data_IF_599141962645
#
_entry.id   IF_599141962645
#
_cell.length_a   1.000
_cell.length_b   1.000
_cell.length_c   1.000
_cell.angle_alpha   90.00
_cell.angle_beta   90.00
_cell.angle_gamma   90.00
#
_symmetry.space_group_name_H-M   'P 1'
#
loop_
_entity.id
_entity.type
_entity.pdbx_description
1 polymer ?
#
# COMPACT_ATOMS: atom_id res chain seq x y z
N UNK A 1 -14.60 18.29 -2.62
CA UNK A 1 -13.74 17.45 -3.59
C UNK A 1 -13.46 15.91 -3.29
N UNK A 2 -13.45 15.13 -4.49
CA UNK A 2 -13.04 14.26 -4.23
C UNK A 2 -11.44 13.87 -4.02
N UNK A 3 -11.06 12.83 -2.76
CA UNK A 3 -9.91 12.51 -2.88
C UNK A 3 -9.42 11.52 -3.41
N UNK A 4 -8.41 11.20 -4.03
CA UNK A 4 -7.66 10.09 -4.77
C UNK A 4 -6.59 9.74 -3.99
N UNK A 5 -6.94 8.46 -3.31
CA UNK A 5 -6.27 7.43 -2.78
C UNK A 5 -5.64 6.33 -2.73
N UNK A 6 -4.41 6.18 -2.81
CA UNK A 6 -3.98 5.40 -3.12
C UNK A 6 -3.37 4.12 -2.31
N UNK A 7 -3.54 3.06 -2.16
CA UNK A 7 -3.41 1.95 -1.14
C UNK A 7 -2.31 0.73 -1.55
N UNK A 8 -1.10 1.00 -0.74
CA UNK A 8 -0.56 -0.44 -0.90
C UNK A 8 -1.28 -1.16 0.23
N UNK A 9 -0.55 -2.54 -0.40
CA UNK A 9 -1.32 -3.74 0.01
C UNK A 9 -2.93 -3.73 -0.46
N UNK A 10 -3.79 -3.29 -1.11
CA UNK A 10 -5.15 -2.85 -1.22
C UNK A 10 -5.35 -4.25 -1.69
N UNK A 11 -4.68 -5.12 -2.64
CA UNK A 11 -5.50 -6.83 -2.26
C UNK A 11 -5.46 -7.34 -1.15
N UNK A 12 -4.83 -7.36 -0.17
CA UNK A 12 -4.88 -7.84 0.77
C UNK A 12 -6.17 -7.69 1.87
N UNK A 13 -6.56 -8.62 2.96
CA UNK A 13 -8.17 -9.01 3.50
C UNK A 13 -7.86 -7.40 3.86
N UNK A 14 -6.95 -6.79 4.59
CA UNK A 14 -7.46 -5.51 5.49
C UNK A 14 -7.22 -4.29 4.29
N UNK A 15 -6.74 -4.07 3.37
CA UNK A 15 -6.70 -3.27 1.97
C UNK A 15 -8.24 -3.15 1.55
N UNK A 16 -8.97 -4.62 0.81
CA UNK A 16 -9.98 -5.01 0.52
C UNK A 16 -11.08 -4.28 0.55
N UNK A 17 -11.33 -4.41 2.66
CA UNK A 17 -12.30 -4.18 3.09
C UNK A 17 -11.81 -2.01 3.37
N UNK A 18 -10.28 -1.62 3.57
CA UNK A 18 -10.67 -0.41 3.65
C UNK A 18 -11.15 0.36 2.17
N UNK A 19 -10.71 -0.41 0.79
CA UNK A 19 -10.86 0.07 -0.17
C UNK A 19 -12.59 0.35 -0.54
N UNK A 20 -13.04 -1.00 0.20
CA UNK A 20 -15.00 -0.77 0.09
C UNK A 20 -15.06 0.34 0.78
N UNK A 21 -14.99 0.55 2.25
CA UNK A 21 -15.79 1.58 2.70
C UNK A 21 -15.32 3.03 2.43
N UNK A 22 -13.61 3.17 1.72
CA UNK A 22 -13.69 4.58 1.25
C UNK A 22 -14.29 4.64 -0.21
N UNK A 23 -14.64 3.56 -0.97
CA UNK A 23 -15.43 3.62 -2.25
C UNK A 23 -17.10 4.04 -1.64
N UNK A 24 -17.25 3.58 -0.85
CA UNK A 24 -19.01 3.75 -0.53
C UNK A 24 -18.84 5.29 -0.33
N UNK A 25 -17.91 5.95 0.45
CA UNK A 25 -17.65 7.30 0.40
C UNK A 25 -17.20 8.27 -0.31
N UNK A 26 -17.37 7.98 -1.63
CA UNK A 26 -17.18 8.53 -2.66
C UNK A 26 -15.62 9.24 -2.75
N UNK A 27 -15.14 8.33 -2.41
CA UNK A 27 -13.08 8.41 -2.40
C UNK A 27 -12.90 7.36 -4.15
N UNK A 28 -11.78 7.90 -4.40
CA UNK A 28 -11.06 7.77 -5.81
C UNK A 28 -10.29 6.43 -5.09
N UNK A 29 -10.09 5.51 -5.65
CA UNK A 29 -9.34 4.31 -4.67
C UNK A 29 -8.53 3.73 -6.14
N UNK A 30 -7.35 4.02 -5.50
CA UNK A 30 -5.85 3.27 -6.83
C UNK A 30 -5.27 2.22 -5.80
N UNK A 31 -4.92 1.24 -6.33
CA UNK A 31 -4.40 -0.41 -5.64
C UNK A 31 -3.54 -0.72 -6.39
N UNK A 32 -2.07 -0.28 -5.77
CA UNK A 32 -0.68 -1.12 -6.05
C UNK A 32 -0.62 -2.26 -4.78
N UNK A 33 0.06 -3.86 -5.53
CA UNK A 33 0.10 -4.31 -4.86
C UNK A 33 1.15 -5.26 -5.84
N UNK A 34 2.03 -6.73 -5.28
CA UNK A 34 2.51 -7.22 -6.23
C UNK A 34 2.08 -8.47 -5.92
N UNK A 35 0.87 -8.55 -5.42
CA UNK A 35 0.39 -9.98 -5.35
C UNK A 35 0.89 -11.27 -4.85
N UNK A 36 2.25 -10.85 -3.75
CA UNK A 36 2.64 -12.18 -3.35
C UNK A 36 2.27 -12.49 -2.09
N UNK A 37 1.22 -11.95 -1.40
CA UNK A 37 -0.12 -12.61 -0.30
C UNK A 37 -1.07 -11.87 -1.22
N UNK A 38 -1.82 -11.16 -1.79
CA UNK A 38 -2.78 -10.42 -1.98
C UNK A 38 -3.15 -11.38 -3.21
N UNK A 39 -4.55 -11.22 -2.78
CA UNK A 39 -5.63 -11.58 -3.98
C UNK A 39 -6.60 -10.90 -5.33
N UNK A 40 -5.83 -10.74 -6.44
CA UNK A 40 -7.21 -9.80 -7.35
C UNK A 40 -8.33 -10.14 -7.48
N UNK A 41 -8.77 -10.86 -6.75
CA UNK A 41 -10.26 -11.67 -6.24
C UNK A 41 -10.90 -10.40 -5.53
N UNK A 42 -9.73 -9.57 -4.24
CA UNK A 42 -10.08 -8.86 -3.59
C UNK A 42 -10.55 -7.33 -3.62
N UNK A 43 -9.90 -7.36 -5.11
CA UNK A 43 -10.08 -5.66 -5.52
C UNK A 43 -11.51 -5.66 -6.15
N UNK A 44 -11.57 -4.13 -5.30
CA UNK A 44 -13.23 -3.61 -5.59
C UNK A 44 -12.88 -3.33 -7.47
N UNK A 45 -13.96 -3.54 -7.79
CA UNK A 45 -14.38 -3.21 -9.78
C UNK A 45 -13.77 -1.88 -9.72
N UNK A 46 -14.54 -0.95 -8.70
CA UNK A 46 -14.05 0.67 -8.86
C UNK A 46 -13.18 1.32 -8.34
N UNK A 47 -12.09 0.61 -8.01
CA UNK A 47 -10.65 1.03 -7.81
C UNK A 47 -10.13 0.35 -8.97
N UNK A 48 -9.08 1.55 -9.21
CA UNK A 48 -8.18 1.14 -10.27
C UNK A 48 -6.98 0.44 -9.70
N UNK A 49 -6.38 -0.81 -10.08
CA UNK A 49 -5.33 -1.74 -9.84
C UNK A 49 -3.99 -1.83 -10.69
N UNK A 50 -2.99 -1.56 -9.91
CA UNK A 50 -1.36 -1.73 -10.44
C UNK A 50 -0.88 -2.84 -9.95
N UNK A 51 -0.69 -3.62 -10.49
CA UNK A 51 0.72 -4.86 -10.12
C UNK A 51 1.99 -4.30 -10.21
N UNK A 52 2.36 -3.66 -9.13
CA UNK A 52 4.06 -3.05 -8.53
C UNK A 52 4.33 -3.56 -7.13
N UNK A 53 5.75 -3.05 -6.98
CA UNK A 53 5.79 -3.40 -6.44
C UNK A 53 6.25 -2.12 -6.13
N UNK A 54 6.26 -1.71 -4.15
CA UNK A 54 6.52 -0.23 -3.88
C UNK A 54 7.94 -0.02 -3.75
N UNK A 55 8.95 -1.22 -3.90
CA UNK A 55 10.01 -0.84 -4.39
C UNK A 55 10.81 0.18 -5.86
N UNK A 56 9.97 -0.51 -6.32
CA UNK A 56 9.76 0.48 -7.95
C UNK A 56 9.39 2.01 -7.75
N UNK A 57 10.56 2.41 -7.33
CA UNK A 57 10.20 3.92 -7.25
C UNK A 57 9.91 4.89 -9.06
N UNK A 58 10.27 4.57 -9.71
CA UNK A 58 9.86 5.20 -10.83
C UNK A 58 8.30 4.64 -11.10
N UNK A 59 7.73 3.58 -11.10
CA UNK A 59 6.64 3.29 -11.48
C UNK A 59 5.64 3.52 -10.14
N UNK A 60 6.13 4.02 -9.15
CA UNK A 60 5.40 4.47 -8.01
C UNK A 60 5.00 5.66 -8.36
N UNK A 61 6.15 6.27 -8.67
CA UNK A 61 5.74 7.99 -8.58
C UNK A 61 5.27 8.16 -10.04
N UNK A 62 5.87 7.87 -11.12
CA UNK A 62 4.49 7.48 -12.32
C UNK A 62 2.72 7.45 -11.87
N UNK A 63 2.43 6.40 -11.21
CA UNK A 63 1.08 5.65 -10.38
C UNK A 63 0.53 7.43 -9.81
N UNK A 64 1.74 8.13 -9.13
CA UNK A 64 1.17 9.25 -7.76
C UNK A 64 0.78 10.28 -9.08
N UNK A 65 1.85 10.75 -10.11
CA UNK A 65 1.83 11.63 -10.41
C UNK A 65 0.52 11.75 -11.55
N UNK A 66 0.26 10.63 -12.14
CA UNK A 66 -0.40 10.12 -13.54
C UNK A 66 -2.11 10.50 -12.98
N UNK A 67 -2.50 9.70 -12.00
CA UNK A 67 -3.78 9.67 -11.15
C UNK A 67 -4.11 10.62 -10.06
N UNK A 68 -3.07 11.70 -9.66
CA UNK A 68 -2.99 12.79 -8.82
C UNK A 68 -3.61 12.26 -7.54
N UNK A 69 -2.66 11.70 -6.78
CA UNK A 69 -2.73 10.47 -5.80
C UNK A 69 -2.41 11.93 -4.65
N UNK A 70 -3.23 11.96 -3.56
CA UNK A 70 -2.91 12.95 -2.64
C UNK A 70 -3.17 12.76 -1.26
N UNK A 71 -3.23 11.06 -1.31
CA UNK A 71 -3.37 10.43 -0.34
C UNK A 71 -2.59 8.96 -0.10
N UNK A 72 -2.04 8.53 0.81
CA UNK A 72 -1.32 7.33 0.85
C UNK A 72 -1.97 6.16 2.10
N UNK A 73 -2.74 5.60 1.68
CA UNK A 73 -2.52 4.51 2.48
C UNK A 73 -1.48 3.19 2.37
N UNK A 74 -0.33 3.27 3.11
CA UNK A 74 -0.02 1.76 3.67
C UNK A 74 0.33 0.87 4.21
N UNK A 75 -0.24 -0.28 3.39
CA UNK A 75 -0.17 -1.67 4.31
C UNK A 75 0.77 -2.68 3.86
N UNK A 76 1.31 -2.50 2.32
CA UNK A 76 1.90 -3.74 1.43
C UNK A 76 3.39 -3.79 2.84
N UNK A 77 3.13 -4.35 3.25
CA UNK A 77 4.18 -4.59 4.32
C UNK A 77 3.93 -6.09 5.15
N UNK A 78 4.78 -7.50 5.36
CA UNK A 78 4.64 -8.30 5.44
C UNK A 78 4.77 -8.28 7.28
N UNK A 79 3.55 -9.16 7.52
CA UNK A 79 3.04 -9.04 8.77
C UNK A 79 3.29 -10.14 9.48
N UNK A 80 3.66 -11.17 8.96
CA UNK A 80 3.86 -12.40 9.78
C UNK A 80 5.48 -12.84 10.27
N UNK A 81 5.43 -12.84 11.56
CA UNK A 81 6.68 -12.57 11.86
C UNK A 81 7.39 -13.73 11.87
N UNK A 82 6.92 -15.18 11.76
CA UNK A 82 7.74 -16.43 11.74
C UNK A 82 8.25 -16.71 10.33
N UNK A 83 7.90 -15.74 9.15
CA UNK A 83 8.49 -15.66 8.28
C UNK A 83 9.62 -14.67 8.34
N UNK A 84 9.49 -14.14 8.77
CA UNK A 84 10.62 -12.98 9.01
C UNK A 84 11.95 -13.41 9.29
N UNK A 85 11.78 -14.49 10.36
CA UNK A 85 13.05 -15.08 11.12
C UNK A 85 13.69 -16.36 9.54
N UNK A 86 12.68 -16.96 8.95
CA UNK A 86 12.76 -17.50 7.61
C UNK A 86 13.41 -16.71 6.37
N UNK A 87 13.29 -16.00 6.41
CA UNK A 87 13.37 -15.00 5.54
C UNK A 87 14.06 -13.38 5.69
N UNK A 88 15.12 -13.09 6.45
CA UNK A 88 15.52 -12.10 7.22
C UNK A 88 15.25 -11.00 5.95
N UNK A 89 16.18 -11.49 4.85
CA UNK A 89 16.30 -10.30 3.77
C UNK A 89 15.58 -9.68 3.47
N UNK A 90 14.15 -10.80 2.66
CA UNK A 90 13.38 -10.37 2.04
C UNK A 90 12.08 -9.25 2.82
N UNK A 91 12.02 -9.68 4.42
CA UNK A 91 11.22 -8.33 5.60
C UNK A 91 12.11 -7.27 5.26
N UNK A 92 13.64 -7.46 5.47
CA UNK A 92 14.22 -6.06 5.55
C UNK A 92 13.71 -5.66 4.41
N UNK A 93 14.01 -5.92 3.31
CA UNK A 93 13.42 -5.55 1.85
C UNK A 93 12.22 -4.44 1.53
N UNK A 94 11.21 -5.64 2.16
CA UNK A 94 9.82 -5.25 1.66
C UNK A 94 9.16 -4.38 2.86
N UNK A 95 9.92 -4.54 4.27
CA UNK A 95 9.10 -3.45 5.18
C UNK A 95 10.27 -2.24 5.79
N UNK A 96 11.43 -2.52 5.10
CA UNK A 96 12.22 -1.01 5.20
C UNK A 96 12.33 -0.66 4.07
N UNK A 97 13.31 -1.00 3.31
CA UNK A 97 13.71 -0.62 2.09
C UNK A 97 12.39 -0.41 1.13
N UNK A 98 11.09 -0.83 0.97
CA UNK A 98 10.05 -0.46 0.42
C UNK A 98 9.48 0.66 0.99
N UNK A 99 9.70 0.53 2.05
CA UNK A 99 8.95 2.15 2.75
C UNK A 99 9.66 3.21 2.40
N UNK A 100 10.93 3.05 2.48
CA UNK A 100 11.77 4.37 2.17
C UNK A 100 11.66 4.82 0.17
N UNK A 101 11.71 3.79 -0.13
CA UNK A 101 11.64 4.08 -1.54
C UNK A 101 10.05 4.46 -1.74
N UNK A 102 9.03 3.97 -1.06
CA UNK A 102 8.09 4.85 -1.33
C UNK A 102 7.66 6.12 -0.81
N UNK A 103 8.10 6.58 0.05
CA UNK A 103 8.44 7.68 0.33
C UNK A 103 8.92 9.10 -0.56
N UNK A 104 10.24 8.24 -0.79
CA UNK A 104 11.03 8.75 -1.94
C UNK A 104 10.44 8.78 -3.15
N UNK A 105 9.53 8.13 -3.58
CA UNK A 105 8.61 8.37 -4.37
C UNK A 105 7.43 9.15 -4.30
N UNK A 106 7.42 9.61 -3.10
CA UNK A 106 6.13 11.12 -2.96
C UNK A 106 7.10 12.51 -2.91
N UNK A 107 8.49 12.58 -3.22
CA UNK A 107 8.93 13.77 -3.05
C UNK A 107 8.69 14.20 -4.80
N UNK A 108 8.21 15.74 -4.56
CA UNK A 108 7.82 16.46 -5.37
C UNK A 108 6.85 16.44 -6.29
N UNK A 109 6.12 15.33 -5.62
CA UNK A 109 4.29 14.86 -5.86
C UNK A 109 3.44 15.85 -4.55
N UNK A 110 2.23 15.73 -5.34
CA UNK A 110 0.78 16.63 -4.50
C UNK A 110 0.84 15.56 -3.27
N UNK A 111 1.32 14.48 -3.29
CA UNK A 111 0.49 13.54 -1.93
C UNK A 111 1.02 14.58 -0.94
N UNK A 112 0.27 14.53 0.41
CA UNK A 112 0.27 15.52 1.36
C UNK A 112 -0.22 14.46 2.94
N UNK A 113 -0.49 13.36 2.43
CA UNK A 113 -1.07 12.34 3.55
C UNK A 113 -0.49 11.19 3.28
N UNK A 114 0.33 10.79 4.73
CA UNK A 114 0.35 9.04 4.99
C UNK A 114 -0.06 8.46 5.69
N UNK A 115 -0.45 7.05 5.22
CA UNK A 115 -1.07 6.50 7.11
C UNK A 115 -0.20 5.36 6.73
N UNK A 116 0.70 4.94 7.73
CA UNK A 116 0.78 3.60 8.07
C UNK A 116 0.28 2.57 9.09
N UNK A 117 0.47 1.40 8.25
CA UNK A 117 -0.81 0.59 9.36
C UNK A 117 0.80 0.34 10.09
N UNK A 118 -0.03 0.02 11.45
CA UNK A 118 0.92 -0.25 12.18
C UNK A 118 0.91 -2.04 12.74
N UNK A 119 2.58 -2.40 12.83
CA UNK A 119 1.98 -4.07 13.12
C UNK A 119 1.63 -4.85 14.07
N UNK A 120 0.64 -5.84 14.13
CA UNK A 120 0.41 -6.62 15.02
C UNK A 120 1.15 -6.62 16.35
N UNK A 121 2.38 -7.09 15.62
CA UNK A 121 2.94 -7.52 17.15
C UNK A 121 3.72 -6.41 17.93
N UNK A 122 3.23 -4.90 17.49
CA UNK A 122 3.22 -3.96 19.03
C UNK A 122 2.22 -4.08 19.93
N UNK A 123 1.21 -5.15 19.71
CA UNK A 123 -0.01 -5.36 20.75
C UNK A 123 0.37 -6.97 21.21
N UNK A 124 1.45 -7.52 20.86
CA UNK A 124 1.25 -8.49 21.53
C UNK A 124 2.13 -8.62 22.95
N UNK A 125 1.28 -9.53 24.19
CA UNK A 125 1.65 -9.67 25.30
C UNK A 125 1.37 -8.06 26.14
N UNK A 126 0.86 -7.24 25.01
CA UNK A 126 0.19 -6.12 25.98
C UNK A 126 -0.39 -6.50 27.25
#
# INVERSE_FOLDING_TARGET
MTKNILITGGAGYIGSHISEILIKNNKKIFIVDNLSTGHKKLINRKSKFFKADISDKKKIKTIIIKNKIDSIIHLAASLIIGEGEKKPKFYFRNNVLGTKLLLESCTGTNVKNILFSSTAAVYKDG
#
